data_IF_853567267155
#
_entry.id   IF_853567267155
#
_cell.length_a   1.000
_cell.length_b   1.000
_cell.length_c   1.000
_cell.angle_alpha   90.00
_cell.angle_beta   90.00
_cell.angle_gamma   90.00
#
_symmetry.space_group_name_H-M   'P 1'
#
loop_
_entity.id
_entity.type
_entity.pdbx_description
1 polymer ?
#
# COMPACT_ATOMS: atom_id res chain seq x y z
N UNK A 1 38.54 7.54 25.54
CA UNK A 1 37.82 8.62 25.50
C UNK A 1 38.15 9.15 23.48
N UNK A 2 36.42 9.55 23.19
CA UNK A 2 36.46 9.97 21.79
C UNK A 2 37.03 8.92 21.06
N UNK A 3 36.35 8.42 20.14
CA UNK A 3 35.06 8.77 19.17
C UNK A 3 35.77 9.10 17.72
N UNK A 4 35.02 8.30 16.91
CA UNK A 4 34.86 8.38 15.38
C UNK A 4 35.35 8.95 14.43
N UNK A 5 35.64 8.61 13.01
CA UNK A 5 35.71 9.03 11.78
C UNK A 5 34.79 7.75 11.28
N UNK A 6 33.46 7.55 10.84
CA UNK A 6 32.96 6.65 9.87
C UNK A 6 33.43 7.88 8.24
N UNK A 7 33.54 7.24 7.63
CA UNK A 7 33.69 8.16 6.01
C UNK A 7 32.86 7.51 5.00
N UNK A 8 31.71 8.28 5.08
CA UNK A 8 30.66 7.80 3.98
C UNK A 8 31.35 8.23 2.43
N UNK A 9 31.05 6.79 1.38
CA UNK A 9 30.90 7.04 0.50
C UNK A 9 30.19 5.65 -0.40
N UNK A 10 28.69 6.71 0.03
CA UNK A 10 27.77 6.10 -1.38
C UNK A 10 26.54 6.72 -1.64
N UNK A 11 27.13 8.04 -2.01
CA UNK A 11 25.62 8.91 -2.58
C UNK A 11 26.27 9.07 -4.02
N UNK A 12 25.55 8.63 -4.70
CA UNK A 12 25.21 9.13 -6.04
C UNK A 12 23.67 8.50 -6.60
N UNK A 13 23.55 7.06 -6.09
CA UNK A 13 22.58 6.10 -6.70
C UNK A 13 21.25 6.51 -5.95
N UNK A 14 21.50 6.74 -4.64
CA UNK A 14 19.54 7.12 -4.24
C UNK A 14 19.22 8.59 -4.74
N UNK A 15 19.67 9.55 -4.92
CA UNK A 15 19.41 10.65 -5.88
C UNK A 15 18.37 10.35 -7.40
N UNK A 16 19.09 9.52 -8.20
CA UNK A 16 18.24 9.04 -9.49
C UNK A 16 17.28 8.09 -9.64
N UNK A 17 17.00 7.63 -8.20
CA UNK A 17 15.76 7.03 -8.04
C UNK A 17 15.02 7.34 -7.29
N UNK A 18 14.79 8.71 -6.36
CA UNK A 18 14.05 9.46 -6.45
C UNK A 18 13.62 10.53 -7.40
N UNK A 19 14.35 10.70 -8.07
CA UNK A 19 13.38 11.70 -9.20
C UNK A 19 12.70 11.02 -10.16
N UNK A 20 12.41 9.78 -9.96
CA UNK A 20 11.13 9.11 -10.97
C UNK A 20 9.81 8.59 -10.40
N UNK A 21 9.95 8.27 -8.94
CA UNK A 21 8.55 8.67 -8.08
C UNK A 21 7.95 9.19 -7.48
N UNK A 22 6.97 10.34 -8.90
CA UNK A 22 5.74 10.68 -9.04
C UNK A 22 4.80 9.96 -8.55
N UNK A 23 5.13 10.02 -7.06
CA UNK A 23 3.54 9.73 -6.51
C UNK A 23 2.54 10.40 -6.66
N UNK A 24 1.31 9.63 -7.29
CA UNK A 24 0.75 10.50 -8.17
C UNK A 24 -0.14 11.42 -7.30
N UNK A 25 0.00 12.74 -6.97
CA UNK A 25 -1.29 13.99 -6.72
C UNK A 25 -2.25 13.57 -6.50
N UNK A 26 -2.83 12.40 -5.54
CA UNK A 26 -4.66 12.52 -5.54
C UNK A 26 -4.97 12.94 -4.01
N UNK A 27 -5.59 14.35 -3.99
CA UNK A 27 -5.94 15.00 -2.95
C UNK A 27 -6.58 14.00 -2.22
N UNK A 28 -7.20 12.39 -2.27
CA UNK A 28 -7.87 11.68 -1.97
C UNK A 28 -8.02 10.61 -2.03
N UNK A 29 -6.88 9.47 -1.82
CA UNK A 29 -6.10 8.08 -1.95
C UNK A 29 -6.62 7.31 -0.88
N UNK A 30 -6.95 5.65 -1.16
CA UNK A 30 -7.57 5.61 -2.98
C UNK A 30 -9.34 6.59 -2.82
N UNK A 31 -9.47 6.42 -4.15
CA UNK A 31 -10.97 6.54 -4.51
C UNK A 31 -12.06 5.52 -4.49
N UNK A 32 -12.27 4.81 -3.39
CA UNK A 32 -12.56 3.23 -2.99
C UNK A 32 -14.35 4.29 -3.82
N UNK A 33 -15.21 4.92 -3.86
CA UNK A 33 -16.02 5.25 -3.94
C UNK A 33 -16.03 4.97 -5.96
N UNK A 34 -15.27 4.58 -6.27
CA UNK A 34 -15.28 4.29 -7.74
C UNK A 34 -15.06 2.91 -7.81
N UNK A 35 -14.87 1.83 -6.53
CA UNK A 35 -15.00 0.79 -6.61
C UNK A 35 -16.10 -0.15 -7.07
N UNK A 36 -16.09 -0.88 -8.46
CA UNK A 36 -17.23 -1.90 -8.58
C UNK A 36 -18.05 -2.08 -7.22
N UNK A 37 -19.62 -1.91 -6.74
CA UNK A 37 -20.60 -2.62 -5.93
C UNK A 37 -21.28 -3.83 -6.69
N UNK A 38 -20.78 -4.55 -7.95
CA UNK A 38 -21.22 -5.77 -8.38
C UNK A 38 -19.91 -7.23 -7.87
N UNK A 39 -20.37 -8.45 -8.26
CA UNK A 39 -19.73 -9.10 -7.72
C UNK A 39 -18.22 -9.68 -8.36
N UNK A 40 -16.82 -9.41 -8.19
CA UNK A 40 -15.97 -9.19 -8.56
C UNK A 40 -15.30 -10.56 -9.59
N UNK A 41 -16.42 -11.85 -9.09
CA UNK A 41 -16.56 -12.82 -10.04
C UNK A 41 -16.67 -12.61 -11.29
N UNK A 42 -17.69 -11.69 -11.10
CA UNK A 42 -18.70 -10.93 -12.77
C UNK A 42 -18.33 -9.64 -13.16
N UNK A 43 -17.05 -9.14 -12.89
CA UNK A 43 -16.49 -7.69 -13.13
C UNK A 43 -16.24 -8.17 -15.12
N UNK A 44 -16.79 -7.21 -15.73
CA UNK A 44 -16.39 -7.05 -17.06
C UNK A 44 -14.67 -6.43 -16.99
N UNK A 45 -14.30 -5.97 -17.54
CA UNK A 45 -13.19 -5.42 -18.12
C UNK A 45 -13.09 -3.97 -17.64
N UNK A 46 -14.15 -3.54 -17.96
CA UNK A 46 -14.43 -1.75 -17.44
C UNK A 46 -14.51 -2.04 -15.86
N UNK A 47 -15.26 -2.86 -15.33
CA UNK A 47 -15.46 -2.82 -13.93
C UNK A 47 -13.97 -3.29 -12.82
N UNK A 48 -13.09 -4.15 -13.85
CA UNK A 48 -11.54 -3.77 -13.33
C UNK A 48 -10.98 -3.20 -13.70
N UNK A 49 -10.54 -2.24 -14.97
CA UNK A 49 -10.23 -0.72 -14.97
C UNK A 49 -10.48 0.42 -13.64
N UNK A 50 -12.37 0.43 -13.47
CA UNK A 50 -12.73 1.09 -12.13
C UNK A 50 -12.17 0.49 -11.19
N UNK A 51 -12.19 -0.94 -10.88
CA UNK A 51 -11.31 -1.29 -9.54
C UNK A 51 -9.94 -0.48 -9.37
N UNK A 52 -8.67 -1.03 -10.78
CA UNK A 52 -7.47 -0.07 -10.40
C UNK A 52 -7.46 0.92 -10.56
N UNK A 53 -8.48 1.68 -10.34
CA UNK A 53 -8.34 3.20 -10.69
C UNK A 53 -8.96 3.58 -9.00
N UNK A 54 -9.98 2.97 -8.72
CA UNK A 54 -10.26 2.95 -7.32
C UNK A 54 -9.31 2.82 -5.94
N UNK A 55 -8.49 1.89 -6.32
CA UNK A 55 -7.09 1.50 -5.55
C UNK A 55 -5.84 2.50 -5.83
N UNK A 56 -6.09 3.35 -7.02
CA UNK A 56 -5.49 4.95 -6.74
C UNK A 56 -4.78 4.44 -8.00
N UNK A 57 -4.44 3.68 -8.99
CA UNK A 57 -3.62 3.41 -10.18
C UNK A 57 -3.92 3.70 -11.14
N UNK A 58 -4.40 4.85 -11.64
CA UNK A 58 -5.51 4.57 -13.15
C UNK A 58 -4.50 5.13 -14.15
N UNK A 59 -2.89 5.14 -13.92
CA UNK A 59 -2.06 4.96 -14.85
C UNK A 59 -2.16 3.61 -15.61
N UNK A 60 -2.41 2.41 -14.84
CA UNK A 60 -2.95 0.77 -15.25
C UNK A 60 -4.39 0.45 -16.05
N UNK A 61 -5.24 1.45 -15.65
CA UNK A 61 -6.21 1.07 -16.52
C UNK A 61 -6.37 0.86 -18.02
N UNK A 62 -4.80 1.13 -18.49
CA UNK A 62 -4.91 0.85 -20.20
C UNK A 62 -4.17 -0.91 -19.90
N UNK A 63 -3.48 -1.04 -19.08
CA UNK A 63 -2.72 -2.60 -19.20
C UNK A 63 -4.03 -3.62 -18.93
N UNK A 64 -4.54 -3.10 -17.86
CA UNK A 64 -5.71 -3.96 -17.65
C UNK A 64 -6.68 -4.30 -19.12
N UNK A 65 -7.02 -2.98 -19.43
CA UNK A 65 -7.99 -3.12 -20.72
C UNK A 65 -6.89 -3.73 -21.89
N UNK A 66 -6.19 -3.32 -22.75
CA UNK A 66 -5.52 -4.01 -24.13
C UNK A 66 -5.05 -5.59 -23.23
N UNK A 67 -4.89 -5.91 -21.62
CA UNK A 67 -4.43 -7.32 -21.45
C UNK A 67 -5.96 -7.95 -21.28
N UNK A 68 -7.08 -7.90 -22.56
CA UNK A 68 -8.58 -7.81 -21.57
C UNK A 68 -8.75 -8.84 -20.12
N UNK A 69 -8.36 -7.89 -19.07
CA UNK A 69 -8.50 -8.80 -18.30
C UNK A 69 -9.82 -8.24 -17.36
N UNK A 70 -10.72 -9.19 -17.33
CA UNK A 70 -12.11 -9.64 -16.69
C UNK A 70 -11.97 -9.99 -15.13
N UNK A 71 -13.17 -9.94 -14.24
CA UNK A 71 -12.65 -10.36 -12.66
C UNK A 71 -12.17 -11.69 -12.76
N UNK A 72 -12.76 -13.09 -13.32
CA UNK A 72 -12.60 -14.05 -13.31
C UNK A 72 -10.65 -14.16 -13.57
N UNK A 73 -10.54 -13.54 -14.15
CA UNK A 73 -8.99 -13.51 -14.71
C UNK A 73 -8.23 -12.66 -13.91
N UNK A 74 -8.53 -11.60 -13.41
CA UNK A 74 -7.88 -10.85 -12.21
C UNK A 74 -7.67 -11.53 -10.96
N UNK A 75 -8.97 -12.06 -10.88
CA UNK A 75 -8.87 -13.05 -9.25
C UNK A 75 -7.69 -14.24 -9.49
N UNK A 76 -7.45 -14.73 -10.49
CA UNK A 76 -6.08 -15.41 -10.79
C UNK A 76 -4.52 -14.90 -11.06
N UNK A 77 -4.51 -13.53 -10.46
CA UNK A 77 -3.43 -12.78 -10.41
C UNK A 77 -2.90 -13.32 -9.34
N UNK A 78 -1.78 -12.99 -9.43
CA UNK A 78 -0.28 -13.24 -8.60
C UNK A 78 0.99 -12.35 -8.73
N UNK A 79 1.59 -11.77 -8.23
CA UNK A 79 3.24 -10.63 -7.97
C UNK A 79 3.11 -11.05 -9.34
N UNK A 80 3.86 -12.14 -9.62
CA UNK A 80 4.52 -12.67 -11.33
C UNK A 80 3.95 -12.41 -12.17
N UNK A 81 2.31 -12.82 -12.07
CA UNK A 81 1.47 -12.33 -13.49
C UNK A 81 1.02 -11.48 -13.38
N UNK A 82 1.18 -10.05 -12.39
CA UNK A 82 1.04 -8.95 -12.74
C UNK A 82 2.51 -8.60 -13.77
N UNK A 83 3.47 -8.80 -13.23
CA UNK A 83 4.57 -8.17 -13.85
C UNK A 83 4.79 -9.03 -15.27
N UNK A 84 4.43 -10.12 -15.44
CA UNK A 84 4.75 -11.00 -16.56
C UNK A 84 3.34 -10.72 -17.79
N UNK A 85 2.01 -10.49 -17.04
CA UNK A 85 0.64 -10.17 -18.29
C UNK A 85 0.71 -9.02 -18.24
N UNK A 86 0.97 -7.60 -17.80
CA UNK A 86 0.45 -6.54 -17.76
C UNK A 86 1.71 -5.52 -17.91
N UNK A 87 3.02 -6.61 -18.26
CA UNK A 87 4.07 -4.98 -17.93
C UNK A 87 4.65 -4.13 -16.74
N UNK A 88 4.12 -4.76 -15.95
CA UNK A 88 4.28 -3.60 -14.45
C UNK A 88 5.09 -3.50 -13.78
N UNK A 89 6.33 -2.90 -14.69
CA UNK A 89 7.89 -2.90 -13.91
C UNK A 89 8.13 -2.09 -12.81
N UNK A 90 7.27 -1.70 -12.01
CA UNK A 90 7.48 -0.95 -10.74
C UNK A 90 7.11 -2.05 -9.56
N UNK A 91 8.26 -2.29 -9.17
CA UNK A 91 7.81 -3.46 -8.11
C UNK A 91 7.03 -2.95 -7.00
N UNK A 92 7.44 -1.95 -6.27
CA UNK A 92 6.27 -1.19 -5.31
C UNK A 92 5.18 -0.99 -5.68
N UNK A 93 4.76 -0.68 -7.00
CA UNK A 93 3.39 -1.07 -7.68
C UNK A 93 2.46 -2.52 -7.58
N UNK A 94 3.53 -3.41 -8.08
CA UNK A 94 2.80 -4.45 -8.23
C UNK A 94 2.68 -5.36 -6.77
N UNK A 95 3.40 -4.66 -5.65
CA UNK A 95 3.01 -4.76 -4.44
C UNK A 95 1.47 -4.47 -3.35
N UNK A 96 1.69 -3.18 -3.94
CA UNK A 96 0.27 -2.62 -3.82
C UNK A 96 -0.71 -3.50 -3.87
N UNK A 97 -0.66 -3.24 -6.07
CA UNK A 97 -1.98 -4.23 -6.58
C UNK A 97 -2.01 -5.55 -6.32
N UNK A 98 -1.11 -6.76 -5.89
CA UNK A 98 -1.61 -7.49 -5.26
C UNK A 98 -1.99 -7.77 -3.66
N UNK A 99 -1.28 -6.96 -2.91
CA UNK A 99 -1.99 -6.95 -1.74
C UNK A 99 -3.88 -6.46 -1.35
N UNK A 100 -3.90 -5.32 -2.57
CA UNK A 100 -5.48 -4.70 -2.48
C UNK A 100 -6.48 -6.04 -3.12
N UNK A 101 -5.92 -6.74 -4.35
CA UNK A 101 -6.22 -7.74 -5.04
C UNK A 101 -6.57 -8.69 -3.86
N UNK A 102 -5.87 -8.99 -2.74
CA UNK A 102 -5.76 -10.13 -1.79
C UNK A 102 -6.54 -9.37 -0.84
N UNK A 103 -7.19 -8.38 -0.54
CA UNK A 103 -7.90 -7.19 0.16
C UNK A 103 -9.67 -7.98 -0.74
N UNK A 104 -9.24 -7.29 -1.49
CA UNK A 104 -10.47 -7.78 -2.34
C UNK A 104 -11.51 -9.14 -2.16
N UNK A 105 -10.05 -9.75 -2.47
CA UNK A 105 -11.31 -11.40 -2.32
C UNK A 105 -11.22 -11.98 -0.83
N UNK A 106 -10.36 -10.89 0.47
CA UNK A 106 -11.02 -11.68 1.60
C UNK A 106 -12.19 -10.68 1.69
N UNK A 107 -12.74 -9.19 1.32
CA UNK A 107 -14.15 -8.93 1.48
C UNK A 107 -14.80 -9.73 1.00
N UNK A 108 -14.84 -10.08 -0.24
CA UNK A 108 -15.83 -11.15 -1.36
C UNK A 108 -16.33 -12.37 -0.30
N UNK A 109 -15.15 -12.93 0.49
CA UNK A 109 -15.42 -14.47 0.93
C UNK A 109 -14.54 -15.14 -0.21
N UNK A 110 -14.00 -14.68 -0.84
CA UNK A 110 -13.54 -15.71 -2.26
C UNK A 110 -12.26 -16.12 -2.21
N UNK A 111 -11.52 -16.29 -0.82
CA UNK A 111 -9.80 -16.72 -0.32
C UNK A 111 -10.85 -18.10 0.60
N UNK A 112 -9.34 -19.38 0.36
CA UNK A 112 -9.69 -20.40 1.37
C UNK A 112 -9.36 -20.06 2.60
N UNK A 113 -9.45 -20.87 3.37
CA UNK A 113 -8.88 -20.74 4.84
C UNK A 113 -7.79 -20.92 5.19
N UNK A 114 -7.13 -21.50 4.13
CA UNK A 114 -5.45 -21.31 3.65
C UNK A 114 -4.78 -20.07 2.99
N UNK A 115 -5.46 -19.92 2.23
CA UNK A 115 -5.13 -18.37 1.93
C UNK A 115 -5.62 -17.07 2.69
N UNK A 116 -5.88 -17.69 2.85
CA UNK A 116 -7.07 -15.96 4.07
C UNK A 116 -5.94 -16.10 5.49
N UNK A 117 -5.75 -17.27 5.92
CA UNK A 117 -4.71 -17.12 6.90
C UNK A 117 -3.13 -16.85 6.28
N UNK A 118 -2.46 -17.16 5.11
CA UNK A 118 -1.28 -16.58 4.60
C UNK A 118 -1.55 -15.35 4.27
N UNK A 119 -2.84 -14.59 3.60
CA UNK A 119 -2.93 -13.39 3.27
C UNK A 119 -3.05 -13.00 4.49
N UNK A 120 -3.39 -12.81 5.80
CA UNK A 120 -3.78 -12.50 7.12
C UNK A 120 -2.14 -12.08 7.44
N UNK A 121 -0.94 -13.18 7.71
CA UNK A 121 -0.06 -13.20 8.09
C UNK A 121 1.13 -12.36 7.26
N UNK A 122 0.61 -12.41 5.93
CA UNK A 122 1.75 -11.69 4.95
C UNK A 122 1.27 -10.04 5.03
N UNK A 123 -0.38 -9.94 5.81
CA UNK A 123 -0.46 -8.47 5.57
C UNK A 123 -1.43 -8.40 7.07
N UNK A 124 -1.28 -8.64 8.21
CA UNK A 124 -2.24 -8.48 9.30
C UNK A 124 -3.22 -7.43 9.32
N UNK A 125 -3.76 -7.79 10.07
CA UNK A 125 -4.67 -6.24 10.24
C UNK A 125 -3.87 -4.81 11.26
N UNK A 126 -3.61 -3.77 10.61
CA UNK A 126 -3.09 -2.86 11.16
C UNK A 126 -3.48 -2.46 12.65
N UNK A 127 -4.39 -2.59 13.35
CA UNK A 127 -4.88 -2.46 14.16
C UNK A 127 -3.82 -3.81 15.53
N UNK A 128 -3.76 -5.19 14.72
CA UNK A 128 -2.80 -5.71 15.54
C UNK A 128 -1.66 -6.07 15.25
N UNK A 129 -0.85 -4.83 14.59
CA UNK A 129 0.41 -4.73 14.09
C UNK A 129 1.31 -4.39 15.57
N UNK A 130 2.21 -5.42 15.86
CA UNK A 130 3.22 -4.80 16.82
C UNK A 130 4.07 -3.73 16.22
N UNK A 131 5.02 -3.45 17.03
CA UNK A 131 6.04 -2.31 17.00
C UNK A 131 7.13 -3.10 15.78
N UNK A 132 7.21 -4.21 15.67
CA UNK A 132 8.07 -5.14 14.44
C UNK A 132 7.35 -4.95 13.33
N UNK A 133 6.00 -5.30 13.37
CA UNK A 133 5.24 -5.20 12.36
C UNK A 133 5.53 -3.80 11.55
N UNK A 134 5.28 -2.93 12.28
CA UNK A 134 5.52 -1.44 11.78
C UNK A 134 6.81 -0.99 11.18
N UNK A 135 7.99 -1.43 12.09
CA UNK A 135 9.02 -1.42 11.58
C UNK A 135 9.09 -1.76 10.06
N UNK A 136 8.54 -3.43 9.77
CA UNK A 136 9.41 -4.36 8.67
C UNK A 136 8.14 -3.67 7.75
N UNK A 137 7.11 -3.29 7.69
CA UNK A 137 6.58 -2.89 7.44
C UNK A 137 7.05 -1.31 6.66
N UNK A 138 7.45 -0.18 6.98
CA UNK A 138 8.52 0.60 6.72
C UNK A 138 9.46 0.40 6.09
N UNK A 139 10.39 -0.74 6.37
CA UNK A 139 10.83 -1.29 5.31
C UNK A 139 10.81 -1.71 4.09
N UNK A 140 9.66 -2.39 4.22
CA UNK A 140 9.01 -2.97 2.36
C UNK A 140 8.58 -1.85 2.44
N UNK A 141 8.02 -0.66 2.50
CA UNK A 141 7.66 0.60 1.45
C UNK A 141 9.05 1.27 1.43
N UNK A 142 10.09 1.13 1.38
CA UNK A 142 11.21 1.51 1.24
C UNK A 142 11.78 2.62 1.74
N UNK A 143 10.94 3.03 3.24
CA UNK A 143 11.00 4.12 3.96
C UNK A 143 11.56 4.01 5.26
N UNK A 144 12.54 2.60 5.33
CA UNK A 144 13.68 1.92 6.60
C UNK A 144 14.22 3.25 7.22
N UNK A 145 14.87 3.76 6.51
CA UNK A 145 15.78 5.13 6.99
C UNK A 145 14.29 5.86 7.97
N UNK A 146 13.90 5.96 8.32
CA UNK A 146 13.03 6.96 8.83
C UNK A 146 12.23 5.75 10.01
N UNK A 147 12.33 4.33 10.16
CA UNK A 147 11.50 3.31 10.65
C UNK A 147 12.19 3.54 12.03
N UNK A 148 13.49 4.23 12.47
CA UNK A 148 13.85 4.50 13.71
C UNK A 148 12.95 5.57 14.24
N UNK A 149 12.13 6.29 14.08
CA UNK A 149 11.78 7.34 14.51
C UNK A 149 9.71 7.22 14.95
N UNK A 150 9.55 5.65 14.43
CA UNK A 150 8.48 5.00 14.72
C UNK A 150 8.66 4.13 15.75
N UNK A 151 10.14 3.87 16.32
CA UNK A 151 10.48 2.65 17.12
C UNK A 151 9.36 2.27 18.34
N UNK A 152 8.80 3.27 18.62
CA UNK A 152 7.71 3.63 19.63
C UNK A 152 6.23 3.55 19.26
N UNK A 153 5.95 3.00 17.91
CA UNK A 153 4.54 3.52 17.50
C UNK A 153 4.09 1.88 17.00
N UNK A 154 3.16 1.42 17.57
CA UNK A 154 2.68 0.35 17.33
C UNK A 154 1.82 0.57 16.27
N UNK A 155 0.78 -0.45 15.45
CA UNK A 155 -0.18 0.13 14.22
C UNK A 155 -1.45 0.87 14.45
N UNK A 156 -1.66 0.36 15.73
CA UNK A 156 -3.44 0.99 16.70
C UNK A 156 -2.38 2.33 16.56
N UNK A 157 -1.64 2.93 17.23
CA UNK A 157 -0.89 4.15 17.11
C UNK A 157 -0.64 4.84 15.71
N UNK A 158 -0.19 4.03 15.03
CA UNK A 158 0.10 4.60 13.68
C UNK A 158 -1.02 4.94 13.04
N UNK A 159 -2.02 4.33 12.80
CA UNK A 159 -3.45 4.55 12.40
C UNK A 159 -3.99 5.59 12.80
N UNK A 160 -4.01 6.11 13.93
CA UNK A 160 -4.75 6.96 14.82
C UNK A 160 -3.47 8.74 14.82
N UNK A 161 -2.22 8.43 14.13
CA UNK A 161 -1.30 9.37 14.18
C UNK A 161 -2.42 10.70 12.95
N UNK A 162 -2.42 11.82 13.94
CA UNK A 162 -2.70 13.07 12.69
C UNK A 162 -1.57 12.99 11.56
N UNK A 163 -1.72 13.48 10.35
CA UNK A 163 -0.89 14.16 9.37
C UNK A 163 0.40 15.17 9.78
N UNK A 164 0.20 15.86 11.22
CA UNK A 164 1.04 16.91 11.42
C UNK A 164 1.93 15.98 12.11
N UNK A 165 1.54 14.74 12.83
CA UNK A 165 2.20 14.03 13.40
C UNK A 165 3.16 13.03 12.53
N UNK A 166 2.58 12.45 11.37
CA UNK A 166 3.21 11.93 10.95
C UNK A 166 4.59 12.57 9.83
N UNK A 167 4.44 13.64 9.47
CA UNK A 167 5.08 14.89 9.46
C UNK A 167 6.45 15.00 9.62
N UNK A 168 5.98 15.26 11.29
CA UNK A 168 6.99 15.79 11.76
C UNK A 168 7.97 14.20 12.48
N UNK A 169 7.40 12.65 12.11
CA UNK A 169 7.90 11.29 11.81
C UNK A 169 9.05 11.37 10.71
N UNK A 170 8.29 11.50 9.72
CA UNK A 170 8.87 11.33 8.62
C UNK A 170 9.86 12.08 8.04
N UNK A 171 9.86 13.83 8.42
CA UNK A 171 11.08 14.76 8.57
C UNK A 171 11.94 14.81 9.55
N UNK A 172 11.85 14.72 10.42
CA UNK A 172 11.96 14.43 11.64
C UNK A 172 12.26 15.91 12.13
N UNK A 173 11.42 16.63 11.19
CA UNK A 173 11.30 18.67 11.38
C UNK A 173 12.16 19.02 10.07
N UNK A 174 12.81 18.44 8.85
CA UNK A 174 13.28 18.93 8.06
C UNK A 174 11.91 19.48 7.33
N UNK A 175 12.57 20.37 5.55
CA UNK A 175 11.68 20.47 4.75
C UNK A 175 12.32 20.33 3.82
N UNK A 176 13.35 19.45 2.91
CA UNK A 176 13.74 19.18 2.21
C UNK A 176 12.76 18.62 1.21
N UNK A 177 12.70 18.74 -0.18
CA UNK A 177 12.19 17.98 -0.99
C UNK A 177 12.11 16.40 -0.98
N UNK A 178 13.27 15.75 -0.46
CA UNK A 178 12.99 14.24 -0.30
C UNK A 178 12.18 13.93 1.05
N UNK A 179 12.76 14.78 2.00
CA UNK A 179 11.64 14.42 3.39
C UNK A 179 10.07 14.84 3.32
N UNK A 180 9.47 16.09 2.37
CA UNK A 180 8.14 16.46 1.72
C UNK A 180 8.27 15.11 0.47
N UNK A 181 8.53 14.03 -0.12
CA UNK A 181 7.92 13.02 -0.57
C UNK A 181 7.76 12.03 -0.09
N UNK A 182 8.58 11.73 1.29
CA UNK A 182 8.86 10.52 2.25
C UNK A 182 7.43 10.78 2.78
N UNK A 183 7.08 12.48 3.12
CA UNK A 183 5.63 12.58 3.99
C UNK A 183 4.64 11.90 3.23
N UNK A 184 4.46 12.13 2.18
CA UNK A 184 3.32 12.28 1.05
C UNK A 184 3.47 10.89 0.89
N UNK A 185 4.16 9.98 0.93
CA UNK A 185 4.38 8.63 0.52
C UNK A 185 3.42 7.69 1.95
N UNK A 186 4.29 8.40 3.24
CA UNK A 186 3.87 7.59 4.68
C UNK A 186 2.65 7.99 4.99
N UNK A 187 1.90 8.99 4.21
CA UNK A 187 0.43 9.43 4.84
C UNK A 187 -0.38 8.74 4.02
N UNK A 188 0.04 8.77 2.42
CA UNK A 188 -1.08 7.88 1.76
C UNK A 188 -0.92 6.59 2.14
N UNK A 189 -0.05 5.99 2.45
CA UNK A 189 0.17 4.64 3.07
C UNK A 189 -0.44 4.60 4.34
N UNK A 190 -0.70 5.30 5.63
CA UNK A 190 -1.42 5.17 6.55
C UNK A 190 -2.78 5.27 6.63
N UNK A 191 -3.25 6.20 5.63
CA UNK A 191 -4.33 6.53 4.90
C UNK A 191 -5.30 5.32 4.87
N UNK A 192 -4.39 4.48 3.50
CA UNK A 192 -4.85 3.19 3.09
C UNK A 192 -5.32 2.22 4.29
N UNK A 193 -4.00 2.45 5.40
CA UNK A 193 -4.18 1.14 6.80
C UNK A 193 -5.51 1.50 7.68
N UNK A 194 -5.83 3.02 7.46
CA UNK A 194 -7.19 3.16 7.80
C UNK A 194 -8.11 2.63 7.58
N UNK A 195 -8.28 2.73 6.10
CA UNK A 195 -9.54 2.45 5.54
C UNK A 195 -10.13 0.62 5.46
N UNK A 196 -8.83 -0.18 5.77
CA UNK A 196 -8.72 -1.18 6.30
C UNK A 196 -9.09 -1.49 7.88
N UNK A 197 -8.84 -0.92 8.12
CA UNK A 197 -9.78 -1.03 10.15
C UNK A 197 -10.87 -0.75 10.11
N UNK A 198 -11.72 0.56 9.12
CA UNK A 198 -12.66 0.79 8.70
C UNK A 198 -13.90 0.10 8.14
N UNK A 199 -13.27 -0.78 7.44
CA UNK A 199 -13.77 -1.48 6.47
C UNK A 199 -14.52 -3.30 6.82
N UNK A 200 -13.36 -3.40 7.85
CA UNK A 200 -13.37 -4.59 9.17
C UNK A 200 -14.99 -4.20 9.59
N UNK A 201 -15.15 -3.02 10.24
CA UNK A 201 -16.26 -3.22 11.33
C UNK A 201 -17.88 -2.69 10.77
N UNK A 202 -17.85 -2.77 9.53
CA UNK A 202 -19.02 -2.08 8.21
C UNK A 202 -20.06 -4.08 8.30
N UNK A 203 -19.24 -5.00 7.70
CA UNK A 203 -19.82 -5.84 7.74
C UNK A 203 -20.58 -7.11 8.36
N UNK A 204 -20.66 -6.83 10.13
CA UNK A 204 -21.18 -7.68 11.11
C UNK A 204 -21.88 -7.23 11.78
N UNK A 205 -22.41 -6.27 11.43
CA UNK A 205 -23.38 -5.77 12.44
C UNK A 205 -24.90 -6.76 11.89
N UNK A 206 -25.46 -6.93 12.71
CA UNK A 206 -26.68 -8.11 12.94
C UNK A 206 -27.62 -8.82 11.95
N UNK A 207 -26.92 -10.19 12.66
CA UNK A 207 -27.63 -11.62 12.91
C UNK A 207 -27.68 -12.16 13.81
N UNK A 208 -28.03 -11.68 14.48
CA UNK A 208 -28.68 -12.31 16.12
C UNK A 208 -29.29 -11.15 16.76
#
# INVERSE_FOLDING_TARGET
GKLRRSSMLALPILSALLSTIRVPEYEQYPPRHLEPLTDPTRWRVEEVQAWVESIGFPEYRGAFGEGPVDGPKLLKFTAAKLEDELLLAAPEHRLVIEMELGELKLRHGLLTAVERQVHLTAHPRTDEWSRVDVRDFLEGQGLGAYASNFAQVDGQTLVAMSEAQLQVLATGGGSDETDQATFELLSAQVRHLRERTSSGMGGLKSEL
#
